data_IF_843245220726
#
_entry.id   IF_843245220726
#
_cell.length_a   1.000
_cell.length_b   1.000
_cell.length_c   1.000
_cell.angle_alpha   90.00
_cell.angle_beta   90.00
_cell.angle_gamma   90.00
#
_symmetry.space_group_name_H-M   'P 1'
#
loop_
_entity.id
_entity.type
_entity.pdbx_description
1 polymer ?
#
# COMPACT_ATOMS: atom_id res chain seq x y z
N UNK A 1 10.28 1.68 -2.03
CA UNK A 1 9.38 1.63 -2.66
C UNK A 1 8.95 3.08 -3.51
N UNK A 2 8.66 3.07 -4.93
CA UNK A 2 8.54 4.69 -5.35
C UNK A 2 7.08 4.97 -5.55
N UNK A 3 6.04 4.34 -5.20
CA UNK A 3 5.08 4.65 -4.84
C UNK A 3 4.53 6.31 -4.31
N UNK A 4 5.32 6.78 -4.01
CA UNK A 4 4.82 8.05 -3.49
C UNK A 4 5.06 9.24 -4.56
N UNK A 5 5.94 8.50 -5.48
CA UNK A 5 6.12 9.89 -6.48
C UNK A 5 4.93 9.64 -7.53
N UNK A 6 3.92 8.40 -7.73
CA UNK A 6 2.37 8.49 -8.24
C UNK A 6 1.12 9.03 -7.36
N UNK A 7 1.53 8.90 -6.03
CA UNK A 7 0.12 9.04 -4.81
C UNK A 7 0.54 10.46 -4.15
N UNK A 8 1.41 11.04 -4.72
CA UNK A 8 1.62 12.74 -3.88
C UNK A 8 0.74 13.82 -5.29
N UNK A 9 0.78 13.50 -6.56
CA UNK A 9 0.09 14.60 -7.74
C UNK A 9 -1.27 13.72 -7.22
N UNK A 10 -1.54 12.00 -7.12
CA UNK A 10 -2.83 11.79 -7.36
C UNK A 10 -3.69 12.21 -5.87
N UNK A 11 -3.06 12.25 -4.70
CA UNK A 11 -3.69 13.00 -3.90
C UNK A 11 -3.83 15.08 -3.92
N UNK A 12 -2.83 15.34 -4.47
CA UNK A 12 -3.18 16.48 -5.01
C UNK A 12 -4.37 17.05 -5.96
N UNK A 13 -4.39 16.07 -7.18
CA UNK A 13 -5.74 16.11 -7.99
C UNK A 13 -7.03 15.82 -7.20
N UNK A 14 -6.94 14.91 -6.44
CA UNK A 14 -8.26 14.45 -5.77
C UNK A 14 -8.53 15.62 -4.38
N UNK A 15 -7.88 16.43 -4.25
CA UNK A 15 -7.65 16.88 -2.93
C UNK A 15 -7.99 16.41 -1.38
N UNK A 16 -7.06 15.68 -1.30
CA UNK A 16 -7.22 14.67 -0.42
C UNK A 16 -6.03 14.47 0.20
N UNK A 17 -5.46 13.91 1.40
CA UNK A 17 -4.42 13.69 2.52
C UNK A 17 -3.75 12.49 1.65
N UNK A 18 -2.25 13.10 2.08
CA UNK A 18 -1.25 11.82 1.57
C UNK A 18 -0.47 11.31 2.96
N UNK A 19 -0.42 10.28 2.70
CA UNK A 19 0.30 9.54 3.65
C UNK A 19 1.41 8.24 3.23
N UNK A 20 2.46 8.47 4.07
CA UNK A 20 3.32 7.37 3.53
C UNK A 20 2.79 6.01 4.25
N UNK A 21 3.47 4.76 3.35
CA UNK A 21 3.86 3.39 3.79
C UNK A 21 5.14 3.42 3.43
N UNK A 22 6.16 2.61 4.33
CA UNK A 22 7.52 2.83 4.07
C UNK A 22 7.96 1.48 4.98
N UNK A 23 9.05 1.05 4.26
CA UNK A 23 9.83 -0.12 4.83
C UNK A 23 10.34 0.48 6.52
N UNK A 24 10.02 -0.55 7.55
CA UNK A 24 10.41 -0.34 8.85
C UNK A 24 11.64 0.17 8.87
N UNK A 25 11.29 1.31 9.81
CA UNK A 25 12.68 2.41 10.78
C UNK A 25 12.59 3.59 9.30
N UNK A 26 11.74 3.75 8.86
CA UNK A 26 12.03 4.54 7.93
C UNK A 26 11.21 5.94 8.27
N UNK A 27 10.37 6.00 9.45
CA UNK A 27 9.56 6.87 9.74
C UNK A 27 9.68 7.10 10.91
N UNK A 28 9.44 8.63 10.99
CA UNK A 28 9.30 9.23 12.75
C UNK A 28 8.47 9.09 13.01
N UNK A 29 8.45 9.23 14.68
CA UNK A 29 7.29 8.85 15.65
C UNK A 29 6.49 7.85 15.92
N UNK A 30 5.89 7.40 16.46
CA UNK A 30 4.92 6.16 16.64
C UNK A 30 4.66 5.49 15.47
N UNK A 31 4.76 4.24 14.76
CA UNK A 31 4.18 3.88 13.97
C UNK A 31 3.70 2.87 14.22
N UNK A 32 2.82 2.08 13.47
CA UNK A 32 2.18 0.02 13.52
C UNK A 32 3.15 -0.06 12.03
N UNK A 33 3.48 -1.79 12.15
CA UNK A 33 4.29 -2.42 11.26
C UNK A 33 3.11 -3.82 10.98
N UNK A 34 3.40 -4.12 9.75
CA UNK A 34 2.83 -5.35 9.61
C UNK A 34 4.31 -6.10 9.07
N UNK A 35 4.85 -7.39 8.99
CA UNK A 35 5.63 -7.87 8.38
C UNK A 35 5.21 -8.71 7.21
N UNK A 36 5.74 -9.23 6.36
CA UNK A 36 5.37 -10.04 5.46
C UNK A 36 6.76 -10.46 4.93
N UNK A 37 6.41 -12.18 3.95
CA UNK A 37 7.73 -13.04 3.63
C UNK A 37 8.49 -12.42 2.36
N UNK A 38 9.99 -12.22 2.46
CA UNK A 38 10.19 -12.42 0.93
C UNK A 38 10.84 -13.75 0.52
N UNK A 39 11.32 -13.88 -0.38
CA UNK A 39 11.84 -15.25 -0.66
C UNK A 39 13.06 -15.74 -0.11
N UNK A 40 14.08 -14.95 0.52
CA UNK A 40 15.06 -14.83 1.64
C UNK A 40 14.77 -13.86 2.79
N UNK A 41 13.90 -14.31 3.55
CA UNK A 41 13.62 -13.56 4.91
C UNK A 41 11.75 -13.06 4.93
N UNK A 42 12.63 -11.60 5.91
CA UNK A 42 10.91 -11.08 6.11
C UNK A 42 11.62 -9.69 5.88
N UNK A 43 10.45 -8.72 5.99
CA UNK A 43 11.01 -7.83 5.40
C UNK A 43 9.62 -6.81 6.05
N UNK A 44 9.27 -5.87 6.63
CA UNK A 44 8.20 -4.80 7.16
C UNK A 44 7.98 -3.72 6.56
N UNK A 45 6.75 -3.35 6.57
CA UNK A 45 5.97 -2.22 6.06
C UNK A 45 5.64 -1.36 7.56
N UNK A 46 5.31 0.28 7.77
CA UNK A 46 4.88 0.77 8.76
C UNK A 46 4.68 2.15 8.33
N UNK A 47 2.85 2.38 8.87
CA UNK A 47 2.48 3.77 8.68
C UNK A 47 2.03 4.26 10.13
N UNK A 48 2.53 5.61 10.04
CA UNK A 48 2.52 6.59 11.59
C UNK A 48 1.28 6.03 12.12
N UNK A 49 0.99 5.74 13.06
CA UNK A 49 0.22 5.39 14.06
C UNK A 49 -1.10 6.24 13.94
N UNK A 50 -1.12 7.92 14.06
CA UNK A 50 -2.05 8.94 13.83
C UNK A 50 -2.25 9.27 12.30
N UNK A 51 -1.85 8.58 11.39
CA UNK A 51 -1.80 9.07 9.79
C UNK A 51 -3.32 8.71 9.88
N UNK A 52 -3.85 7.46 9.72
CA UNK A 52 -5.06 7.32 9.41
C UNK A 52 -6.16 7.04 11.01
N UNK A 53 -7.53 7.77 10.50
CA UNK A 53 -8.53 7.72 11.48
C UNK A 53 -9.32 6.81 11.25
N UNK A 54 -10.21 5.97 12.20
CA UNK A 54 -11.79 5.12 11.79
C UNK A 54 -12.33 5.37 10.79
N UNK A 55 -12.59 5.40 9.97
CA UNK A 55 -13.40 5.35 8.85
C UNK A 55 -12.84 6.08 7.63
N UNK A 56 -11.79 6.18 7.69
CA UNK A 56 -10.95 7.05 6.51
C UNK A 56 -11.02 6.08 5.38
N UNK A 57 -11.33 6.55 4.25
CA UNK A 57 -11.44 6.33 2.87
C UNK A 57 -10.06 6.03 2.25
N UNK A 58 -9.24 4.81 2.06
CA UNK A 58 -7.94 5.10 1.41
C UNK A 58 -8.11 4.27 0.11
N UNK A 59 -7.19 5.01 -0.63
CA UNK A 59 -7.04 4.18 -1.91
C UNK A 59 -4.85 4.40 -1.74
N UNK A 60 -4.56 2.80 -1.93
CA UNK A 60 -3.26 2.45 -1.71
C UNK A 60 -2.95 2.43 -3.23
N UNK A 61 -1.91 3.07 -3.51
CA UNK A 61 -1.05 3.37 -4.98
C UNK A 61 0.44 2.97 -5.09
N UNK A 62 0.90 2.25 -5.55
CA UNK A 62 2.02 2.02 -5.48
C UNK A 62 2.95 1.76 -7.22
N UNK A 63 4.52 1.95 -7.92
CA UNK A 63 4.27 1.87 -9.01
C UNK A 63 4.52 0.41 -9.73
N UNK A 64 4.39 -1.13 -8.85
CA UNK A 64 4.78 -2.05 -9.10
C UNK A 64 3.70 -3.06 -7.98
N UNK A 65 3.18 -3.73 -8.96
CA UNK A 65 2.50 -5.33 -8.00
C UNK A 65 3.18 -6.55 -8.44
N UNK A 66 4.18 -7.12 -8.22
CA UNK A 66 4.52 -8.42 -8.60
C UNK A 66 4.20 -9.58 -7.77
N UNK A 67 3.96 -9.85 -6.69
CA UNK A 67 4.00 -10.86 -5.69
C UNK A 67 2.55 -10.27 -4.94
N UNK A 68 2.81 -9.16 -4.36
CA UNK A 68 1.50 -8.60 -3.45
C UNK A 68 1.80 -8.34 -2.23
N UNK A 69 2.95 -8.93 -1.90
CA UNK A 69 3.42 -9.22 -0.61
C UNK A 69 2.97 -7.59 0.20
N UNK A 70 4.00 -6.71 -0.04
CA UNK A 70 3.99 -5.30 0.19
C UNK A 70 2.73 -4.67 -0.17
N UNK A 71 2.04 -4.78 -0.95
CA UNK A 71 0.49 -4.30 -1.17
C UNK A 71 -0.52 -4.87 0.19
N UNK A 72 -0.45 -6.20 0.35
CA UNK A 72 -1.27 -7.11 0.91
C UNK A 72 -1.30 -6.46 2.88
N UNK A 73 0.37 -6.27 2.97
CA UNK A 73 0.73 -5.33 4.42
C UNK A 73 0.34 -4.33 4.47
N UNK A 74 0.69 -3.47 3.53
CA UNK A 74 -0.29 -2.42 3.29
C UNK A 74 -1.95 -2.20 4.03
N UNK A 75 -2.48 -2.76 3.36
CA UNK A 75 -3.69 -3.49 3.43
C UNK A 75 -4.12 -3.77 4.56
N UNK A 76 -3.38 -4.49 5.43
CA UNK A 76 -3.96 -5.19 6.49
C UNK A 76 -3.51 -3.98 7.53
N UNK A 77 -2.40 -3.31 7.81
CA UNK A 77 -1.97 -2.00 8.27
C UNK A 77 -3.38 -0.85 8.14
N UNK A 78 -3.96 -0.43 7.27
CA UNK A 78 -4.58 0.32 6.91
C UNK A 78 -6.40 0.29 7.59
N UNK A 79 -6.51 -1.50 7.51
CA UNK A 79 -7.62 -1.41 8.27
C UNK A 79 -7.63 -1.92 9.67
N UNK A 80 -6.09 -2.32 10.28
CA UNK A 80 -6.05 -2.17 11.72
C UNK A 80 -6.18 -0.94 12.50
N UNK A 81 -5.70 0.31 11.83
CA UNK A 81 -6.01 1.19 11.58
C UNK A 81 -7.29 2.06 12.21
N UNK A 82 -7.88 1.12 11.44
CA UNK A 82 -9.78 1.72 11.18
C UNK A 82 -9.92 2.40 9.78
N UNK A 83 -8.83 2.38 8.85
CA UNK A 83 -9.19 2.93 7.76
C UNK A 83 -10.07 1.84 6.38
N UNK A 84 -10.77 2.47 5.79
CA UNK A 84 -11.30 1.84 4.86
C UNK A 84 -10.80 1.57 3.17
N UNK A 85 -9.93 0.18 2.72
CA UNK A 85 -9.96 0.40 1.62
C UNK A 85 -10.44 0.40 -0.06
N UNK A 86 -10.29 1.66 -0.33
CA UNK A 86 -11.59 1.35 -1.22
C UNK A 86 -11.18 0.80 -2.81
N UNK A 87 -9.26 1.33 -2.74
CA UNK A 87 -8.66 0.65 -4.25
C UNK A 87 -7.11 0.45 -4.00
N UNK A 88 -6.96 -0.21 -4.65
CA UNK A 88 -5.48 -0.38 -4.70
C UNK A 88 -5.09 -0.16 -6.31
N UNK A 89 -4.30 0.72 -6.78
CA UNK A 89 -3.73 1.20 -7.32
C UNK A 89 -2.14 1.28 -8.04
N UNK A 90 -1.87 0.38 -8.80
CA UNK A 90 -0.44 -0.06 -9.46
C UNK A 90 -0.37 1.04 -10.93
N UNK A 91 0.72 1.21 -11.24
CA UNK A 91 1.22 1.50 -12.65
C UNK A 91 1.55 0.27 -13.32
N UNK A 92 2.63 -0.53 -12.64
CA UNK A 92 2.87 -1.60 -13.88
C UNK A 92 2.09 -3.35 -12.40
N UNK A 93 1.71 -3.62 -13.47
CA UNK A 93 1.21 -5.65 -12.81
C UNK A 93 1.95 -6.27 -13.76
N UNK A 94 3.04 -7.46 -13.06
CA UNK A 94 3.18 -8.35 -13.26
C UNK A 94 2.82 -9.64 -13.22
N UNK A 95 1.65 -9.87 -14.16
CA UNK A 95 0.41 -10.62 -14.04
C UNK A 95 0.73 -11.97 -13.69
N UNK A 96 2.29 -12.93 -14.37
CA UNK A 96 2.40 -14.07 -13.88
C UNK A 96 2.89 -14.46 -12.45
N UNK A 97 2.60 -13.36 -11.76
CA UNK A 97 3.47 -12.97 -10.43
C UNK A 97 2.33 -13.56 -9.52
N UNK A 98 0.64 -13.47 -9.69
CA UNK A 98 -0.48 -13.79 -9.18
C UNK A 98 -0.57 -12.65 -8.08
N UNK A 99 -0.05 -11.48 -7.90
CA UNK A 99 -0.17 -9.95 -6.53
C UNK A 99 -1.81 -10.67 -6.35
N UNK A 100 -2.42 -9.68 -7.69
CA UNK A 100 -3.78 -8.96 -7.70
C UNK A 100 -4.64 -10.44 -6.94
N UNK A 101 -4.63 -11.98 -7.03
CA UNK A 101 -5.27 -12.72 -6.34
C UNK A 101 -4.94 -12.86 -4.73
N UNK A 102 -3.39 -12.55 -4.66
CA UNK A 102 -2.75 -12.75 -2.88
C UNK A 102 -3.34 -11.06 -2.19
N UNK A 103 -3.79 -10.01 -3.05
CA UNK A 103 -4.34 -9.41 -2.27
C UNK A 103 -6.27 -9.66 -1.69
N UNK A 104 -6.35 -10.68 -2.36
CA UNK A 104 -7.88 -10.69 -2.90
C UNK A 104 -8.65 -9.62 -2.53
N UNK A 105 -8.17 -9.11 -3.31
CA UNK A 105 -9.50 -7.38 -3.42
C UNK A 105 -10.09 -7.35 -4.97
N UNK A 106 -11.11 -6.91 -4.68
CA UNK A 106 -11.67 -6.97 -6.32
C UNK A 106 -11.74 -5.84 -7.00
N UNK A 107 -11.42 -4.69 -6.06
CA UNK A 107 -11.10 -3.05 -6.57
C UNK A 107 -9.36 -3.33 -7.02
N UNK A 108 -8.75 -3.65 -7.71
CA UNK A 108 -7.30 -3.42 -8.12
C UNK A 108 -7.55 -2.85 -9.43
N UNK A 109 -6.32 -1.61 -9.72
CA UNK A 109 -6.65 -0.97 -10.95
C UNK A 109 -4.79 -0.83 -10.89
N UNK A 110 -4.65 -1.39 -12.53
CA UNK A 110 -3.56 -1.13 -12.86
C UNK A 110 -3.14 -0.85 -14.05
N UNK A 111 -2.36 0.26 -15.06
CA UNK A 111 -1.90 0.33 -16.01
C UNK A 111 -1.37 -0.22 -17.18
N UNK A 112 -0.07 -0.61 -16.48
CA UNK A 112 0.64 -1.19 -17.49
C UNK A 112 0.50 -2.87 -16.93
N UNK A 113 -0.23 -3.85 -17.77
CA UNK A 113 0.18 -5.43 -17.40
C UNK A 113 1.37 -6.42 -18.25
N UNK A 114 2.36 -7.27 -17.54
CA UNK A 114 3.21 -7.93 -18.40
C UNK A 114 3.05 -9.23 -17.84
#
# INVERSE_FOLDING_TARGET
SMGFIFAAPIALKLNCAFVLARKGGKLPLDTVKAHFDLEYGTDSIEIQKDAIKQGDRILIVDDLIATGGTAKATGALVERLGGQIVSFAFLIELIGLGGANFIESDSIFSIIQY
#
